data_IF_439047179023
#
_entry.id   IF_439047179023
#
_cell.length_a   1.000
_cell.length_b   1.000
_cell.length_c   1.000
_cell.angle_alpha   90.00
_cell.angle_beta   90.00
_cell.angle_gamma   90.00
#
_symmetry.space_group_name_H-M   'P 1'
#
loop_
_entity.id
_entity.type
_entity.pdbx_description
1 polymer ?
#
# COMPACT_ATOMS: atom_id res chain seq x y z
N UNK A 1 -22.43 -4.01 -10.98
CA UNK A 1 -21.91 -2.44 -9.74
C UNK A 1 -20.96 -3.37 -8.93
N UNK A 2 -19.94 -2.58 -9.13
CA UNK A 2 -18.95 -3.58 -7.92
C UNK A 2 -19.04 -2.78 -6.57
N UNK A 3 -18.45 -3.15 -5.75
CA UNK A 3 -18.22 -2.96 -4.09
C UNK A 3 -18.03 -1.15 -4.04
N UNK A 4 -16.60 -1.19 -4.75
CA UNK A 4 -16.49 0.47 -4.96
C UNK A 4 -17.44 1.35 -5.15
N UNK A 5 -18.25 0.70 -5.90
CA UNK A 5 -19.09 2.17 -6.71
C UNK A 5 -20.17 2.20 -5.58
N UNK A 6 -20.37 1.57 -4.58
CA UNK A 6 -21.67 1.08 -3.84
C UNK A 6 -20.64 1.72 -2.58
N UNK A 7 -19.74 1.71 -2.15
CA UNK A 7 -19.51 2.09 -1.07
C UNK A 7 -19.03 3.88 -1.62
N UNK A 8 -18.84 3.77 -2.98
CA UNK A 8 -18.62 5.39 -3.13
C UNK A 8 -20.05 6.19 -2.96
N UNK A 9 -20.92 5.53 -3.91
CA UNK A 9 -22.35 6.14 -3.70
C UNK A 9 -22.35 6.44 -2.36
N UNK A 10 -22.42 5.60 -1.43
CA UNK A 10 -22.88 5.60 -0.03
C UNK A 10 -22.03 6.93 1.19
N UNK A 11 -20.41 6.95 0.42
CA UNK A 11 -19.23 7.73 1.36
C UNK A 11 -19.76 9.02 0.71
N UNK A 12 -20.28 9.53 -0.66
CA UNK A 12 -20.57 10.75 -1.48
C UNK A 12 -21.84 10.94 -0.85
N UNK A 13 -23.04 10.20 -0.10
CA UNK A 13 -24.03 10.26 0.36
C UNK A 13 -24.12 11.12 2.25
N UNK A 14 -22.01 10.88 2.37
CA UNK A 14 -22.32 11.21 3.84
C UNK A 14 -22.02 10.08 4.87
N UNK A 15 -22.31 8.85 4.39
CA UNK A 15 -21.72 7.87 5.46
C UNK A 15 -20.27 7.77 5.48
N UNK A 16 -20.02 7.93 6.86
CA UNK A 16 -18.61 7.68 7.30
C UNK A 16 -17.87 6.42 7.44
N UNK A 17 -18.68 5.62 7.72
CA UNK A 17 -18.12 3.76 7.52
C UNK A 17 -17.34 3.48 6.06
N UNK A 18 -18.62 3.94 5.21
CA UNK A 18 -18.20 3.50 4.13
C UNK A 18 -17.37 4.35 3.51
N UNK A 19 -17.19 5.79 3.86
CA UNK A 19 -15.86 6.73 3.47
C UNK A 19 -14.45 6.14 4.23
N UNK A 20 -14.66 5.25 5.37
CA UNK A 20 -13.48 4.60 5.88
C UNK A 20 -13.31 3.54 5.31
N UNK A 21 -14.18 2.42 5.04
CA UNK A 21 -13.78 1.46 3.85
C UNK A 21 -13.25 1.27 2.66
N UNK A 22 -13.90 2.51 2.15
CA UNK A 22 -13.40 2.93 0.58
C UNK A 22 -12.07 3.27 1.00
N UNK A 23 -11.85 4.58 2.05
CA UNK A 23 -10.24 4.77 1.95
C UNK A 23 -9.18 4.01 2.36
N UNK A 24 -9.65 2.97 2.96
CA UNK A 24 -8.88 1.71 3.47
C UNK A 24 -8.71 0.60 2.54
N UNK A 25 -9.78 0.57 1.35
CA UNK A 25 -9.24 -0.41 0.44
C UNK A 25 -8.77 0.36 -0.36
N UNK A 26 -8.96 1.51 -0.99
CA UNK A 26 -8.05 2.37 -1.70
C UNK A 26 -6.61 2.22 -1.46
N UNK A 27 -6.58 2.52 0.09
CA UNK A 27 -4.75 2.62 0.72
C UNK A 27 -4.00 0.81 -0.24
N UNK A 28 -4.76 0.01 -0.37
CA UNK A 28 -4.71 -1.16 -1.32
C UNK A 28 -3.96 -1.43 -2.48
N UNK A 29 -4.39 0.00 -3.43
CA UNK A 29 -4.29 -0.32 -4.82
C UNK A 29 -3.12 0.97 -5.33
N UNK A 30 -3.03 1.03 -6.38
CA UNK A 30 -1.84 1.87 -6.72
C UNK A 30 -2.51 3.54 -7.32
N UNK A 31 -3.71 3.52 -7.50
CA UNK A 31 -4.72 4.46 -7.91
C UNK A 31 -6.22 3.87 -8.03
N UNK A 32 -6.98 4.39 -8.44
CA UNK A 32 -8.48 4.72 -8.26
C UNK A 32 -9.02 3.89 -9.67
N UNK A 33 -9.44 2.88 -9.30
CA UNK A 33 -10.22 2.37 -10.80
C UNK A 33 -11.17 3.04 -11.39
N UNK A 34 -11.84 4.01 -10.72
CA UNK A 34 -13.09 4.27 -11.21
C UNK A 34 -12.99 6.06 -11.82
N UNK A 35 -11.43 6.75 -11.27
CA UNK A 35 -10.71 7.95 -11.61
C UNK A 35 -9.76 7.93 -12.39
N UNK A 36 -9.10 6.70 -12.67
CA UNK A 36 -7.69 6.29 -13.26
C UNK A 36 -6.58 7.03 -12.79
N UNK A 37 -5.68 6.71 -13.60
CA UNK A 37 -4.44 7.48 -12.99
C UNK A 37 -4.16 9.02 -12.95
N UNK A 38 -4.87 9.05 -11.52
CA UNK A 38 -4.72 10.84 -10.68
C UNK A 38 -3.75 11.04 -10.22
N UNK A 39 -2.81 12.19 -10.49
CA UNK A 39 -1.75 12.62 -9.34
C UNK A 39 -2.23 13.01 -7.73
N UNK A 40 -3.61 12.66 -7.61
CA UNK A 40 -4.17 12.40 -6.23
C UNK A 40 -4.39 10.98 -6.30
N UNK A 41 -3.75 10.71 -4.82
CA UNK A 41 -3.94 9.46 -4.09
C UNK A 41 -5.20 9.38 -3.94
N UNK A 42 -6.32 8.38 -4.23
CA UNK A 42 -7.76 8.31 -4.38
C UNK A 42 -8.05 8.32 -2.83
N UNK A 43 -7.00 7.50 -1.93
CA UNK A 43 -7.84 6.97 -0.85
C UNK A 43 -8.06 8.18 0.26
N UNK A 44 -7.11 9.39 -0.47
CA UNK A 44 -7.15 10.35 0.91
C UNK A 44 -8.09 11.52 1.25
N UNK A 45 -8.93 11.89 0.07
CA UNK A 45 -10.28 12.62 0.39
C UNK A 45 -11.30 12.10 1.42
N UNK A 46 -11.48 10.74 1.14
CA UNK A 46 -12.23 9.65 2.18
C UNK A 46 -11.44 9.92 3.25
N UNK A 47 -10.39 9.55 3.94
CA UNK A 47 -9.47 9.43 5.70
C UNK A 47 -9.94 10.94 5.88
N UNK A 48 -9.42 11.94 5.00
CA UNK A 48 -9.89 12.97 5.08
C UNK A 48 -11.07 13.31 5.85
N UNK A 49 -11.92 13.12 5.31
CA UNK A 49 -13.70 12.75 5.73
C UNK A 49 -13.92 12.32 6.89
N UNK A 50 -13.52 11.54 7.18
CA UNK A 50 -13.53 10.20 8.50
C UNK A 50 -12.77 11.09 9.35
N UNK A 51 -11.64 11.55 8.81
CA UNK A 51 -10.79 12.16 10.55
C UNK A 51 -10.76 13.54 10.70
N UNK A 52 -11.62 14.14 9.97
CA UNK A 52 -12.32 15.39 9.83
C UNK A 52 -13.45 14.87 10.96
N UNK A 53 -14.62 14.44 10.60
CA UNK A 53 -15.44 13.95 11.48
C UNK A 53 -15.38 13.13 12.54
N UNK A 54 -14.28 12.28 12.80
CA UNK A 54 -13.87 11.64 14.03
C UNK A 54 -12.37 11.84 14.23
N UNK A 55 -12.05 13.00 14.49
CA UNK A 55 -10.52 13.17 15.00
C UNK A 55 -9.78 12.14 16.07
N UNK A 56 -10.36 11.50 16.96
CA UNK A 56 -10.19 10.21 17.61
C UNK A 56 -10.29 8.87 17.33
N UNK A 57 -10.69 8.64 15.54
CA UNK A 57 -10.86 7.15 14.75
C UNK A 57 -9.15 7.37 14.42
N UNK A 58 -8.68 6.25 15.30
CA UNK A 58 -7.25 5.64 14.97
C UNK A 58 -7.06 5.15 13.90
N UNK A 59 -7.65 4.53 13.45
CA UNK A 59 -7.59 3.53 11.99
C UNK A 59 -8.09 4.57 10.74
N UNK A 60 -8.46 5.35 10.92
CA UNK A 60 -8.62 6.61 9.78
C UNK A 60 -7.28 7.40 9.42
N UNK A 61 -6.83 7.70 11.11
CA UNK A 61 -5.87 8.91 11.59
C UNK A 61 -4.35 8.00 10.80
N UNK A 62 -4.29 6.71 11.15
CA UNK A 62 -2.98 6.04 11.10
C UNK A 62 -3.24 5.86 9.35
N UNK A 63 -4.02 5.44 8.89
CA UNK A 63 -4.09 4.96 6.96
C UNK A 63 -3.69 6.29 6.69
N UNK A 64 -4.90 7.46 7.00
CA UNK A 64 -4.05 9.00 6.55
C UNK A 64 -2.61 9.30 6.34
N UNK A 65 -2.48 9.31 8.00
CA UNK A 65 -0.96 9.42 7.56
C UNK A 65 0.22 8.48 7.14
N UNK A 66 -0.29 7.10 6.83
CA UNK A 66 0.18 6.56 5.86
C UNK A 66 0.33 6.63 4.56
N UNK A 67 -0.76 7.16 4.06
CA UNK A 67 -0.99 7.74 2.56
C UNK A 67 0.05 8.92 2.28
N UNK A 68 0.00 9.88 3.33
CA UNK A 68 0.95 11.06 3.67
C UNK A 68 2.13 10.76 3.44
N UNK A 69 2.73 9.29 4.29
CA UNK A 69 3.97 9.19 4.48
C UNK A 69 4.65 8.65 2.70
N UNK A 70 3.63 7.87 1.91
CA UNK A 70 3.44 7.40 0.42
C UNK A 70 4.19 8.43 -0.49
N UNK A 71 3.26 9.30 -0.03
CA UNK A 71 3.52 10.01 -1.35
C UNK A 71 4.44 11.02 -1.08
N UNK A 72 5.05 11.28 0.28
CA UNK A 72 6.17 11.91 0.49
C UNK A 72 7.08 11.33 -0.17
N UNK A 73 7.10 9.47 0.18
CA UNK A 73 8.42 9.02 -0.62
C UNK A 73 8.73 8.98 -2.23
N UNK A 74 7.15 8.95 -2.49
CA UNK A 74 7.07 9.06 -4.19
C UNK A 74 7.25 10.50 -5.04
N UNK A 75 7.16 11.27 -4.10
CA UNK A 75 7.41 13.00 -4.49
C UNK A 75 8.90 13.27 -4.29
N UNK A 76 9.83 12.62 -3.50
CA UNK A 76 10.82 12.57 -3.01
C UNK A 76 12.04 11.78 -4.15
N UNK A 77 11.40 10.54 -4.36
CA UNK A 77 12.67 10.22 -5.84
C UNK A 77 12.01 10.73 -6.64
N UNK A 78 10.75 10.64 -7.28
CA UNK A 78 9.98 10.98 -8.54
C UNK A 78 10.10 12.67 -8.91
N UNK A 79 10.04 13.78 -8.06
CA UNK A 79 10.37 14.95 -8.09
C UNK A 79 10.93 16.06 -7.18
N UNK A 80 12.44 15.59 -7.49
CA UNK A 80 13.52 16.10 -6.67
C UNK A 80 13.55 17.90 -6.78
N UNK A 81 12.72 19.09 -5.67
CA UNK A 81 12.81 20.14 -6.06
C UNK A 81 11.28 20.28 -5.43
N UNK A 82 10.25 20.25 -4.78
CA UNK A 82 9.11 20.34 -4.11
C UNK A 82 8.97 20.40 -2.97
N UNK A 83 9.97 20.72 -1.85
CA UNK A 83 10.52 20.70 -0.46
C UNK A 83 9.18 21.49 0.21
N UNK A 84 8.87 22.32 0.07
CA UNK A 84 7.75 23.35 0.81
C UNK A 84 6.42 22.06 0.81
N UNK A 85 5.80 21.95 -0.04
CA UNK A 85 4.77 20.48 0.02
C UNK A 85 5.39 19.27 0.51
N UNK A 86 6.46 18.71 0.57
CA UNK A 86 7.11 18.06 1.10
C UNK A 86 6.82 18.07 2.77
N UNK A 87 7.02 19.38 2.96
CA UNK A 87 8.05 19.88 4.37
C UNK A 87 5.86 19.82 5.11
N UNK A 88 4.95 20.35 4.34
CA UNK A 88 3.46 20.09 5.04
C UNK A 88 3.18 18.85 5.46
N UNK A 89 2.65 18.00 3.80
CA UNK A 89 2.82 17.06 4.17
C UNK A 89 3.52 15.87 5.45
N UNK A 90 4.82 16.13 5.61
CA UNK A 90 5.61 15.76 6.50
C UNK A 90 5.10 15.95 7.97
N UNK A 91 4.61 17.17 8.29
CA UNK A 91 4.06 17.96 9.66
C UNK A 91 2.54 17.31 9.19
N UNK A 92 1.76 17.48 8.64
CA UNK A 92 0.35 16.48 9.02
C UNK A 92 0.67 15.15 9.46
N UNK A 93 1.32 14.49 8.92
CA UNK A 93 1.66 12.54 9.14
C UNK A 93 2.20 13.09 10.47
N UNK A 94 3.19 13.50 11.00
CA UNK A 94 3.72 13.37 12.23
C UNK A 94 2.01 14.49 13.03
N UNK A 95 1.75 15.40 12.83
CA UNK A 95 0.83 15.52 13.80
C UNK A 95 -0.25 14.32 13.79
N UNK A 96 -0.58 13.50 12.72
CA UNK A 96 -1.72 12.11 12.82
C UNK A 96 -0.90 11.27 14.03
N UNK A 97 0.34 11.05 13.64
CA UNK A 97 0.67 9.44 14.47
C UNK A 97 1.05 10.53 15.97
N UNK A 98 1.42 11.36 16.10
CA UNK A 98 1.52 12.19 17.70
C UNK A 98 0.11 12.13 18.06
N UNK A 99 -0.68 12.23 17.49
CA UNK A 99 -2.19 12.42 18.07
C UNK A 99 -2.56 11.03 18.49
N UNK A 100 -2.00 9.97 17.44
CA UNK A 100 -2.71 8.76 18.08
C UNK A 100 -2.16 8.25 19.22
N UNK A 101 -0.30 8.30 19.40
CA UNK A 101 0.51 8.45 20.20
C UNK A 101 -0.29 8.96 21.56
N UNK A 102 -0.79 10.01 21.85
CA UNK A 102 -1.41 11.14 22.88
C UNK A 102 -2.66 9.94 23.19
N UNK A 103 -3.42 9.44 22.76
CA UNK A 103 -4.31 8.62 22.97
C UNK A 103 -4.27 7.60 23.37
N UNK A 104 -3.09 6.52 22.66
CA UNK A 104 -2.80 5.09 22.43
C UNK A 104 -1.48 5.40 22.40
N UNK A 105 -1.05 5.13 23.86
CA UNK A 105 1.05 5.16 23.70
C UNK A 105 1.75 4.17 23.31
N UNK A 106 0.78 2.78 23.26
CA UNK A 106 1.37 1.70 22.93
C UNK A 106 0.85 1.41 21.64
N UNK A 107 0.17 2.14 20.58
CA UNK A 107 -0.12 1.95 19.37
C UNK A 107 1.10 1.44 18.71
N UNK A 108 1.19 0.27 17.89
CA UNK A 108 2.46 -0.09 17.22
C UNK A 108 2.61 0.38 15.77
N UNK A 109 1.46 0.44 14.99
CA UNK A 109 1.26 1.23 13.95
C UNK A 109 1.96 2.79 13.91
N UNK A 110 1.61 3.61 14.46
CA UNK A 110 1.57 5.19 14.82
C UNK A 110 3.27 5.04 15.33
N UNK A 111 3.81 4.24 16.22
CA UNK A 111 5.31 4.31 16.31
C UNK A 111 6.15 4.12 15.24
N UNK A 112 5.92 3.29 14.65
CA UNK A 112 6.47 2.36 13.05
C UNK A 112 6.30 3.55 12.06
N UNK A 113 4.89 4.04 11.97
CA UNK A 113 4.64 5.37 11.16
C UNK A 113 5.86 6.54 11.36
N UNK A 114 5.92 6.70 12.53
CA UNK A 114 6.67 7.79 13.02
C UNK A 114 8.48 7.46 12.63
N UNK A 115 8.70 6.29 12.78
CA UNK A 115 10.22 5.89 12.64
C UNK A 115 10.66 5.50 10.88
N UNK A 116 9.36 5.48 10.36
CA UNK A 116 9.70 5.40 9.04
C UNK A 116 9.56 7.11 8.64
N UNK A 117 8.88 7.77 8.89
CA UNK A 117 8.68 9.56 8.61
C UNK A 117 10.52 10.04 8.89
N UNK A 118 10.95 9.80 9.93
CA UNK A 118 11.98 10.19 10.28
C UNK A 118 13.39 9.42 9.14
N UNK A 119 13.28 7.83 9.13
CA UNK A 119 14.24 7.45 8.32
C UNK A 119 14.20 8.29 6.57
N UNK A 120 13.02 8.01 6.49
CA UNK A 120 12.87 8.97 4.86
C UNK A 120 13.42 10.55 4.38
N UNK A 121 14.31 11.01 5.81
CA UNK A 121 14.51 12.55 5.88
C UNK A 121 16.10 12.12 6.07
N UNK A 122 16.34 11.13 7.00
CA UNK A 122 17.48 11.34 7.80
C UNK A 122 19.01 10.63 6.48
N UNK A 123 18.18 9.38 5.99
CA UNK A 123 18.78 8.34 5.12
C UNK A 123 19.50 7.76 5.87
N UNK A 124 19.13 7.06 7.53
CA UNK A 124 19.93 6.41 8.11
C UNK A 124 19.24 5.50 8.00
N UNK A 125 19.83 4.24 8.07
CA UNK A 125 19.21 2.69 7.94
C UNK A 125 18.17 2.79 8.78
N UNK A 126 16.86 1.80 8.34
CA UNK A 126 15.77 1.82 10.10
C UNK A 126 16.24 1.00 11.01
N UNK A 127 16.21 1.65 11.92
CA UNK A 127 16.67 1.13 13.45
C UNK A 127 15.64 0.38 14.18
N UNK A 128 14.26 0.25 13.75
CA UNK A 128 13.53 -0.52 14.39
C UNK A 128 13.83 -1.80 13.78
N UNK A 129 13.40 -2.95 15.05
CA UNK A 129 13.61 -4.18 15.44
C UNK A 129 12.38 -4.93 14.02
N UNK A 130 13.37 -6.11 13.45
CA UNK A 130 12.33 -7.03 12.25
C UNK A 130 10.77 -7.10 12.94
N UNK A 131 9.91 -6.77 12.43
CA UNK A 131 8.54 -6.81 12.61
C UNK A 131 8.09 -8.37 13.08
N UNK A 132 7.63 -7.93 14.59
CA UNK A 132 6.71 -8.93 15.63
C UNK A 132 5.67 -9.61 14.25
N UNK A 133 5.43 -9.03 13.46
CA UNK A 133 3.95 -8.76 12.39
C UNK A 133 4.31 -9.95 10.88
N UNK A 134 3.04 -10.82 10.67
CA UNK A 134 3.28 -11.46 9.20
C UNK A 134 2.39 -10.66 8.38
N UNK A 135 2.83 -10.89 7.02
CA UNK A 135 2.18 -10.18 6.09
C UNK A 135 2.51 -10.75 4.70
N UNK A 136 1.65 -11.14 3.55
CA UNK A 136 2.40 -11.25 2.12
C UNK A 136 2.90 -9.80 1.35
N UNK A 137 3.93 -9.89 1.12
CA UNK A 137 4.64 -9.39 -0.01
C UNK A 137 4.38 -9.83 -1.42
N UNK A 138 3.98 -8.91 -2.23
CA UNK A 138 3.95 -9.44 -4.02
C UNK A 138 4.69 -8.47 -4.49
N UNK A 139 5.55 -8.71 -5.49
CA UNK A 139 6.66 -8.07 -5.69
C UNK A 139 6.21 -8.01 -7.50
N UNK A 140 6.30 -6.87 -7.95
CA UNK A 140 6.39 -7.00 -9.27
C UNK A 140 7.53 -5.84 -10.28
N UNK A 141 8.17 -6.43 -10.71
CA UNK A 141 9.30 -6.59 -11.05
C UNK A 141 9.10 -5.70 -12.97
N UNK A 142 9.61 -4.33 -13.38
CA UNK A 142 9.05 -4.07 -14.98
C UNK A 142 10.55 -3.84 -15.17
N UNK A 143 11.16 -4.36 -16.00
CA UNK A 143 12.50 -3.79 -16.65
C UNK A 143 12.47 -3.05 -18.05
N UNK A 144 12.72 -1.93 -18.13
CA UNK A 144 12.53 -1.32 -19.47
C UNK A 144 13.95 -0.41 -19.57
N UNK A 145 14.89 -1.21 -20.98
CA UNK A 145 16.25 -0.09 -20.65
C UNK A 145 17.28 -0.52 -19.52
N UNK A 146 17.91 0.52 -19.14
CA UNK A 146 18.57 1.40 -18.12
C UNK A 146 17.86 1.28 -16.64
N UNK A 147 16.56 1.48 -16.51
CA UNK A 147 16.10 1.36 -15.17
C UNK A 147 15.04 0.41 -14.90
N UNK A 148 14.70 -0.12 -13.78
CA UNK A 148 13.56 -0.83 -13.30
C UNK A 148 12.60 0.15 -12.65
N UNK A 149 11.39 -0.66 -12.29
CA UNK A 149 10.47 -0.20 -11.67
C UNK A 149 9.79 -1.56 -10.69
N UNK A 150 9.65 -1.39 -9.45
CA UNK A 150 9.58 -2.80 -8.49
C UNK A 150 8.20 -1.78 -7.81
N UNK A 151 7.17 -3.13 -8.60
CA UNK A 151 5.56 -2.76 -7.93
C UNK A 151 5.47 -3.31 -6.73
N UNK A 152 5.05 -2.79 -5.28
CA UNK A 152 5.27 -4.16 -4.54
C UNK A 152 3.44 -3.77 -3.22
N UNK A 153 3.09 -5.02 -3.05
CA UNK A 153 2.08 -4.80 -2.22
C UNK A 153 2.32 -6.05 -1.10
N UNK A 154 1.88 -5.32 0.47
CA UNK A 154 1.88 -5.69 1.36
C UNK A 154 0.37 -5.74 2.19
N UNK A 155 -0.15 -7.07 2.61
CA UNK A 155 -1.08 -7.49 2.91
C UNK A 155 -1.23 -8.32 4.06
N UNK A 156 -1.89 -8.26 5.00
CA UNK A 156 -2.11 -8.91 6.05
C UNK A 156 -3.08 -10.29 5.50
N UNK A 157 -3.70 -10.16 4.82
CA UNK A 157 -4.77 -11.39 4.26
C UNK A 157 -4.88 -11.33 2.80
N UNK A 158 -4.47 -13.03 2.67
CA UNK A 158 -4.96 -13.67 1.58
C UNK A 158 -5.97 -12.97 0.62
N UNK A 159 -7.22 -13.45 1.11
CA UNK A 159 -8.09 -12.41 0.27
C UNK A 159 -8.19 -10.95 -0.62
N UNK A 160 -7.97 -10.17 0.32
CA UNK A 160 -7.42 -8.94 0.33
C UNK A 160 -6.40 -8.62 -0.72
N UNK A 161 -5.40 -9.42 -0.53
CA UNK A 161 -4.39 -9.51 -1.62
C UNK A 161 -4.68 -9.83 -2.81
N UNK A 162 -5.88 -11.14 -3.24
CA UNK A 162 -6.09 -11.69 -4.63
C UNK A 162 -6.89 -10.46 -5.13
N UNK A 163 -7.76 -9.86 -4.08
CA UNK A 163 -8.58 -8.82 -4.27
C UNK A 163 -7.66 -7.39 -5.61
N UNK A 164 -6.99 -7.43 -4.41
CA UNK A 164 -6.19 -6.18 -4.96
C UNK A 164 -5.43 -6.44 -6.23
N UNK A 165 -4.66 -7.25 -6.56
CA UNK A 165 -3.54 -7.80 -7.47
C UNK A 165 -5.04 -8.08 -8.59
N UNK A 166 -5.96 -8.65 -8.78
CA UNK A 166 -6.93 -9.05 -9.43
C UNK A 166 -7.35 -7.68 -10.37
N UNK A 167 -8.05 -6.71 -9.46
CA UNK A 167 -8.36 -5.39 -9.67
C UNK A 167 -6.90 -4.66 -10.46
N UNK A 168 -5.81 -4.57 -10.06
CA UNK A 168 -4.92 -3.85 -10.41
C UNK A 168 -4.17 -4.92 -11.73
N UNK A 169 -4.55 -6.13 -12.48
CA UNK A 169 -4.22 -6.36 -13.00
C UNK A 169 -5.14 -6.22 -14.49
N UNK A 170 -6.57 -6.32 -13.91
CA UNK A 170 -7.49 -5.68 -14.73
C UNK A 170 -7.20 -4.58 -14.86
N UNK A 171 -6.79 -3.41 -14.65
CA UNK A 171 -6.50 -1.82 -14.86
C UNK A 171 -5.56 -1.64 -15.71
N UNK A 172 -4.38 -2.58 -15.58
CA UNK A 172 -3.27 -2.65 -16.62
C UNK A 172 -3.58 -2.54 -17.45
N UNK A 173 -4.49 -4.09 -17.96
CA UNK A 173 -5.03 -4.67 -18.97
C UNK A 173 -5.89 -3.99 -20.05
N UNK A 174 -6.56 -2.80 -19.49
CA UNK A 174 -7.53 -2.08 -19.74
C UNK A 174 -6.69 -0.99 -20.24
N UNK A 175 -5.57 -0.48 -19.85
CA UNK A 175 -4.69 0.71 -20.14
C UNK A 175 -3.62 -0.18 -21.35
N UNK A 176 -2.89 -1.04 -21.36
CA UNK A 176 -2.28 -1.58 -22.65
C UNK A 176 -2.91 -2.27 -23.34
N UNK A 177 -4.26 -2.10 -23.30
CA UNK A 177 -5.07 -2.66 -24.45
C UNK A 177 -4.96 -4.01 -25.45
N UNK A 178 -5.58 -4.51 -26.22
CA UNK A 178 -5.08 -6.21 -27.21
C UNK A 178 -4.21 -6.52 -27.67
N UNK A 179 -3.20 -5.31 -27.18
CA UNK A 179 -1.82 -6.20 -27.48
C UNK A 179 -1.32 -7.49 -28.41
N UNK A 180 -0.87 -7.73 -28.86
CA UNK A 180 -0.99 -9.32 -29.48
C UNK A 180 0.28 -10.39 -28.50
N UNK A 181 0.96 -9.92 -27.78
CA UNK A 181 1.60 -10.24 -26.72
C UNK A 181 1.69 -10.40 -25.75
N UNK A 182 0.26 -9.97 -24.67
CA UNK A 182 -0.75 -10.49 -23.84
C UNK A 182 -0.09 -10.17 -22.62
N UNK A 183 0.78 -10.32 -21.95
CA UNK A 183 1.18 -10.43 -21.02
C UNK A 183 1.94 -9.28 -20.35
N UNK A 184 2.38 -9.11 -18.37
CA UNK A 184 2.62 -8.04 -18.31
C UNK A 184 4.25 -7.26 -18.58
N UNK A 185 4.55 -7.84 -19.80
CA UNK A 185 6.00 -7.40 -19.56
C UNK A 185 7.21 -6.97 -18.19
N UNK A 186 6.98 -8.32 -17.02
CA UNK A 186 7.59 -8.69 -16.10
C UNK A 186 8.80 -9.11 -16.06
N UNK A 187 9.62 -8.56 -15.21
CA UNK A 187 10.79 -9.40 -15.59
C UNK A 187 10.94 -10.82 -14.21
N UNK A 188 10.12 -10.39 -13.26
CA UNK A 188 9.64 -10.73 -12.00
C UNK A 188 8.45 -10.53 -11.38
N UNK A 189 7.68 -11.98 -11.22
CA UNK A 189 6.18 -11.44 -10.52
C UNK A 189 6.26 -12.39 -9.42
N UNK A 190 6.58 -12.06 -7.74
CA UNK A 190 6.31 -12.89 -6.89
C UNK A 190 5.60 -12.36 -5.77
N UNK A 191 5.27 -13.73 -4.75
CA UNK A 191 4.78 -13.63 -3.42
C UNK A 191 4.90 -14.19 -2.45
N UNK A 192 5.97 -13.69 -1.81
CA UNK A 192 6.89 -13.57 -0.28
C UNK A 192 5.82 -13.76 0.74
N UNK A 193 5.74 -14.65 1.93
CA UNK A 193 5.15 -14.53 2.99
C UNK A 193 6.12 -14.25 3.67
N UNK A 194 5.93 -13.41 4.63
CA UNK A 194 6.81 -13.28 5.80
C UNK A 194 5.76 -13.15 7.28
N UNK A 195 7.12 -13.79 7.89
CA UNK A 195 6.75 -13.95 9.48
C UNK A 195 7.86 -13.29 10.34
N UNK A 196 7.42 -12.50 11.16
CA UNK A 196 8.89 -11.88 12.16
C UNK A 196 9.75 -11.23 11.53
N UNK A 197 9.41 -10.20 10.29
CA UNK A 197 10.40 -9.99 9.63
C UNK A 197 11.50 -10.79 8.93
N UNK A 198 10.77 -12.43 8.36
CA UNK A 198 11.66 -13.46 7.93
C UNK A 198 10.74 -14.07 6.27
N UNK A 199 11.55 -14.03 5.36
CA UNK A 199 10.29 -14.80 4.15
C UNK A 199 10.54 -16.14 4.96
N UNK A 200 9.22 -16.69 4.75
CA UNK A 200 8.91 -18.11 5.44
C UNK A 200 9.09 -19.34 4.25
N UNK A 201 8.25 -18.54 2.96
CA UNK A 201 7.46 -18.86 1.70
C UNK A 201 8.04 -18.16 0.57
N UNK A 202 8.20 -18.44 -0.73
CA UNK A 202 8.04 -17.95 -2.03
C UNK A 202 7.51 -18.46 -3.11
N UNK A 203 6.20 -17.83 -3.84
CA UNK A 203 5.91 -18.31 -5.07
C UNK A 203 5.87 -17.56 -5.98
N UNK A 204 6.41 -18.02 -6.92
CA UNK A 204 6.64 -17.43 -8.61
C UNK A 204 4.99 -17.28 -9.17
N UNK A 205 4.33 -16.33 -9.22
CA UNK A 205 3.11 -15.94 -9.57
C UNK A 205 2.98 -15.83 -11.16
N UNK A 206 4.57 -15.31 -11.88
CA UNK A 206 4.28 -15.65 -13.06
C UNK A 206 3.64 -17.15 -13.68
N UNK A 207 4.54 -18.12 -12.99
CA UNK A 207 4.18 -19.26 -13.69
C UNK A 207 2.60 -19.97 -13.44
N UNK A 208 1.93 -18.89 -12.86
CA UNK A 208 0.06 -19.05 -12.68
C UNK A 208 -0.54 -18.16 -13.23
N UNK A 209 0.57 -17.20 -14.10
CA UNK A 209 -0.49 -16.05 -14.86
C UNK A 209 -1.36 -16.97 -16.21
N UNK A 210 -2.48 -16.52 -16.68
CA UNK A 210 -3.37 -16.52 -17.37
C UNK A 210 -3.38 -15.32 -18.19
N UNK A 211 -2.24 -14.31 -19.07
CA UNK A 211 -2.36 -13.62 -19.49
C UNK A 211 -2.09 -12.22 -18.52
N UNK A 212 -3.19 -11.66 -18.05
CA UNK A 212 -2.82 -10.43 -17.18
C UNK A 212 -4.26 -11.08 -16.26
N UNK A 213 -3.90 -12.03 -15.53
CA UNK A 213 -4.85 -12.92 -14.60
C UNK A 213 -4.07 -13.90 -14.26
N UNK A 214 -3.90 -14.25 -12.51
CA UNK A 214 -3.57 -15.15 -11.80
C UNK A 214 -4.78 -15.84 -12.03
N UNK A 215 -4.47 -17.31 -12.16
CA UNK A 215 -5.21 -18.74 -12.04
C UNK A 215 -4.75 -18.79 -10.74
N UNK A 216 -5.84 -18.55 -9.50
CA UNK A 216 -5.99 -18.52 -7.95
C UNK A 216 -6.11 -20.06 -7.65
N UNK A 217 -6.58 -20.83 -8.93
CA UNK A 217 -7.27 -22.28 -8.60
C UNK A 217 -6.15 -23.03 -8.65
N UNK A 218 -4.94 -22.85 -9.29
CA UNK A 218 -3.91 -23.42 -9.82
C UNK A 218 -2.68 -23.19 -8.11
N UNK A 219 -2.93 -22.00 -7.89
CA UNK A 219 -2.27 -21.41 -6.34
C UNK A 219 -3.01 -21.60 -5.17
N UNK A 220 -1.92 -22.45 -4.11
CA UNK A 220 -2.12 -21.94 -2.59
C UNK A 220 -1.32 -21.21 -1.87
N UNK A 221 -2.06 -20.04 -1.71
CA UNK A 221 -1.38 -19.16 -0.75
C UNK A 221 -1.10 -19.25 1.36
N UNK A 222 -0.32 -19.91 1.26
CA UNK A 222 -0.23 -20.38 2.42
C UNK A 222 -0.78 -19.41 3.57
N UNK A 223 -1.11 -19.42 5.04
CA UNK A 223 -1.31 -19.27 5.71
C UNK A 223 -0.43 -18.27 6.54
N UNK A 224 -0.16 -16.66 6.99
CA UNK A 224 0.82 -16.61 7.57
C UNK A 224 0.95 -16.75 8.74
N UNK A 225 2.37 -17.24 9.75
CA UNK A 225 2.88 -17.95 10.79
C UNK A 225 2.74 -16.97 11.82
N UNK A 226 2.23 -15.36 11.69
CA UNK A 226 2.75 -14.35 12.53
C UNK A 226 1.34 -13.54 12.81
N UNK A 227 1.13 -12.79 14.07
CA UNK A 227 0.13 -11.72 14.03
C UNK A 227 0.04 -10.94 12.96
N UNK A 228 -1.02 -10.84 12.28
CA UNK A 228 -1.54 -10.02 11.04
C UNK A 228 -0.82 -8.22 11.11
N UNK A 229 -0.31 -8.08 10.46
CA UNK A 229 0.19 -6.94 9.90
C UNK A 229 -1.33 -5.64 10.23
N UNK A 230 -1.00 -4.56 10.64
CA UNK A 230 -2.23 -4.05 11.12
C UNK A 230 -2.40 -3.07 9.83
N UNK A 231 -3.69 -2.59 9.74
CA UNK A 231 -3.84 -1.71 8.48
C UNK A 231 -3.09 -0.30 8.81
N UNK A 232 -2.62 -0.04 7.59
CA UNK A 232 -1.18 1.77 7.82
C UNK A 232 -0.03 1.03 8.18
N UNK A 233 0.12 0.21 9.04
CA UNK A 233 1.45 -0.19 9.50
C UNK A 233 2.35 -0.56 8.37
N UNK A 234 3.38 0.12 8.26
CA UNK A 234 4.57 0.03 7.27
C UNK A 234 5.05 -1.27 7.72
N UNK A 235 5.12 -2.50 6.59
CA UNK A 235 5.99 -3.62 6.11
C UNK A 235 7.76 -3.56 6.77
N UNK A 236 8.55 -4.98 6.68
CA UNK A 236 9.94 -4.54 6.84
C UNK A 236 9.94 -5.71 6.23
N UNK A 237 10.92 -5.82 5.14
CA UNK A 237 11.85 -7.30 4.49
C UNK A 237 12.90 -6.62 3.84
N UNK A 238 14.20 -7.34 3.89
CA UNK A 238 15.67 -7.51 3.62
C UNK A 238 16.18 -5.63 4.10
N UNK A 239 15.91 -5.49 4.93
CA UNK A 239 16.21 -3.79 5.72
C UNK A 239 15.94 -2.97 4.88
N UNK A 240 14.42 -2.69 3.84
CA UNK A 240 14.03 -2.01 3.16
C UNK A 240 12.17 -1.95 4.32
N UNK A 241 12.06 -1.07 3.93
CA UNK A 241 10.66 -0.20 4.73
C UNK A 241 9.91 -0.64 2.91
N UNK A 242 8.56 -1.11 3.49
CA UNK A 242 7.69 -1.20 2.54
C UNK A 242 6.45 -1.00 3.02
N UNK A 243 5.38 0.51 2.34
CA UNK A 243 4.58 0.89 2.77
C UNK A 243 3.64 -0.24 2.85
N UNK A 244 2.31 0.27 3.70
CA UNK A 244 1.32 -0.91 4.05
C UNK A 244 0.74 -0.52 2.36
N UNK A 245 -0.10 -1.59 2.00
CA UNK A 245 -0.86 -1.62 0.87
C UNK A 245 0.41 -1.75 -0.29
N UNK A 246 -0.15 -0.81 -1.22
CA UNK A 246 0.56 -0.46 -2.49
C UNK A 246 1.67 0.76 -2.28
N UNK A 247 3.00 0.02 -2.68
CA UNK A 247 4.29 0.66 -2.93
C UNK A 247 4.98 0.86 -4.63
N UNK A 248 5.60 1.88 -4.60
CA UNK A 248 6.23 1.87 -6.37
C UNK A 248 7.75 2.60 -5.75
N UNK A 249 8.76 1.59 -6.06
CA UNK A 249 10.08 2.25 -6.15
C UNK A 249 10.69 2.04 -7.70
N UNK A 250 11.58 3.09 -7.94
CA UNK A 250 12.81 2.76 -8.93
C UNK A 250 13.82 2.08 -8.66
N UNK A 251 14.38 0.99 -9.94
CA UNK A 251 15.64 0.49 -9.80
C UNK A 251 16.49 0.78 -10.64
#
# INVERSE_FOLDING_TARGET
MSILDVLRGDADAGDLDAALELGRLLCLLPFDPVEGPQHSRPEERWLRTVVGARPEDRLAANLLAGCLTRQINYVRDSRPGDRDALTSRRLEAERLYARVLEAHPDDPTARAGLARLDNLFTNDLPTAPAGEHGYYLAECEFVSGSGGTIISFVHADAAELRWALDLWLQLVGDEMGDGEDGGLGTDSFTLTTIAGGRAVDTLDLDAHMDGLRIDWGTLSIPPVPAPPLPPGHPGRFEELDHDHGYSETGA
#
